data_IF_525022795072
#
_entry.id   IF_525022795072
#
_cell.length_a   1.000
_cell.length_b   1.000
_cell.length_c   1.000
_cell.angle_alpha   90.00
_cell.angle_beta   90.00
_cell.angle_gamma   90.00
#
_symmetry.space_group_name_H-M   'P 1'
#
loop_
_entity.id
_entity.type
_entity.pdbx_description
1 polymer ?
#
# COMPACT_ATOMS: atom_id res chain seq x y z
N UNK A 1 -12.85 7.78 -0.08
CA UNK A 1 -12.55 6.67 -1.84
C UNK A 1 -13.00 5.29 -1.40
N UNK A 2 -13.40 4.91 -2.08
CA UNK A 2 -13.39 3.18 -2.08
C UNK A 2 -12.19 2.63 -3.23
N UNK A 3 -11.77 1.69 -2.36
CA UNK A 3 -10.60 0.91 -3.68
C UNK A 3 -10.92 -0.36 -3.86
N UNK A 4 -11.12 -0.07 -5.22
CA UNK A 4 -11.31 -1.44 -6.06
C UNK A 4 -10.07 -2.06 -6.16
N UNK A 5 -9.94 -3.44 -6.59
CA UNK A 5 -9.08 -4.15 -7.48
C UNK A 5 -7.82 -3.12 -8.20
N UNK A 6 -8.28 -2.39 -8.95
CA UNK A 6 -7.67 -1.70 -10.42
C UNK A 6 -6.64 -0.54 -9.67
N UNK A 7 -7.71 -0.15 -8.49
CA UNK A 7 -6.53 1.00 -7.86
C UNK A 7 -6.09 0.52 -6.82
N UNK A 8 -5.85 -0.46 -6.20
CA UNK A 8 -4.95 -1.36 -5.07
C UNK A 8 -3.69 -1.73 -5.84
N UNK A 9 -4.12 -1.89 -7.24
CA UNK A 9 -2.71 -2.83 -7.96
C UNK A 9 -2.06 -1.28 -8.41
N UNK A 10 -2.57 -0.72 -9.16
CA UNK A 10 -1.95 0.81 -9.45
C UNK A 10 -1.60 1.41 -8.11
N UNK A 11 -2.07 1.33 -6.83
CA UNK A 11 -0.99 1.87 -6.18
C UNK A 11 -0.11 0.62 -5.54
N UNK A 12 -0.08 -0.55 -5.20
CA UNK A 12 0.89 -1.23 -4.88
C UNK A 12 2.44 -1.08 -6.34
N UNK A 13 2.23 -0.96 -7.48
CA UNK A 13 2.97 -0.77 -8.64
C UNK A 13 3.35 0.55 -8.03
N UNK A 14 2.77 1.87 -7.97
CA UNK A 14 3.49 3.55 -7.44
C UNK A 14 4.46 3.20 -6.09
N UNK A 15 3.98 2.60 -5.20
CA UNK A 15 4.37 2.05 -3.90
C UNK A 15 5.91 2.18 -4.02
N UNK A 16 5.98 0.77 -4.89
CA UNK A 16 6.64 -0.16 -5.25
C UNK A 16 7.96 0.84 -5.82
N UNK A 17 7.75 1.56 -6.69
CA UNK A 17 8.76 2.44 -7.37
C UNK A 17 9.04 3.55 -6.54
N UNK A 18 8.14 4.32 -5.81
CA UNK A 18 8.51 4.85 -4.78
C UNK A 18 9.33 4.98 -3.90
N UNK A 19 8.66 3.65 -3.31
CA UNK A 19 9.97 3.18 -1.90
C UNK A 19 11.22 3.10 -2.81
N UNK A 20 11.51 2.64 -3.90
CA UNK A 20 13.12 2.33 -4.53
C UNK A 20 13.66 3.58 -4.59
N UNK A 21 12.86 4.96 -5.04
CA UNK A 21 12.97 6.06 -4.76
C UNK A 21 13.66 7.13 -3.23
N UNK A 22 12.75 6.31 -2.19
CA UNK A 22 13.40 6.11 -0.86
C UNK A 22 14.29 5.81 -0.82
N UNK A 23 14.44 4.82 -0.84
CA UNK A 23 15.79 3.44 -0.72
C UNK A 23 17.06 4.55 -1.18
N UNK A 24 17.14 4.80 -2.73
CA UNK A 24 17.94 5.84 -3.24
C UNK A 24 18.20 6.78 -2.84
N UNK A 25 17.68 7.33 -1.75
CA UNK A 25 17.52 9.03 -0.86
C UNK A 25 16.87 9.87 -2.31
N UNK A 26 16.40 9.66 -3.56
CA UNK A 26 15.40 10.63 -4.17
C UNK A 26 14.56 11.33 -3.84
N UNK A 27 13.93 10.35 -2.65
CA UNK A 27 12.80 11.04 -2.09
C UNK A 27 13.28 11.18 -0.57
N UNK A 28 13.37 12.26 0.04
CA UNK A 28 13.57 12.23 1.45
C UNK A 28 12.87 11.49 2.57
N UNK A 29 11.51 11.60 2.16
CA UNK A 29 10.88 11.75 3.74
C UNK A 29 9.76 10.49 2.96
N UNK A 30 9.00 9.74 4.03
CA UNK A 30 7.80 9.07 3.96
C UNK A 30 6.32 9.95 3.26
N UNK A 31 6.86 11.13 3.93
CA UNK A 31 5.30 11.90 3.45
C UNK A 31 5.56 12.54 2.04
N UNK A 32 6.75 12.69 1.50
CA UNK A 32 6.92 12.89 0.57
C UNK A 32 6.49 12.08 -1.03
N UNK A 33 6.94 10.79 -0.48
CA UNK A 33 6.20 9.54 -0.99
C UNK A 33 5.27 9.47 -1.29
N UNK A 34 3.89 9.63 -0.02
CA UNK A 34 2.58 9.30 0.30
C UNK A 34 2.21 10.54 -0.81
N UNK A 35 2.71 12.04 -0.61
CA UNK A 35 2.25 12.84 -1.44
C UNK A 35 2.30 12.83 -3.24
N UNK A 36 3.50 12.08 -3.46
CA UNK A 36 3.54 11.70 -4.84
C UNK A 36 2.71 10.43 -5.37
N UNK A 37 2.51 9.21 -4.54
CA UNK A 37 1.58 8.44 -4.76
C UNK A 37 0.23 8.92 -4.84
N UNK A 38 -0.05 9.55 -4.25
CA UNK A 38 -1.70 10.52 -4.14
C UNK A 38 -1.85 11.29 -5.60
N UNK A 39 -1.24 12.18 -5.67
CA UNK A 39 -0.93 12.61 -7.36
C UNK A 39 -0.89 11.79 -8.25
N UNK A 40 -0.08 10.43 -8.35
CA UNK A 40 -0.12 9.50 -9.77
C UNK A 40 -1.45 9.41 -9.39
N UNK A 41 -2.10 8.81 -8.62
CA UNK A 41 -3.48 8.23 -8.56
C UNK A 41 -4.40 9.05 -9.00
N UNK A 42 -4.39 10.81 -8.44
CA UNK A 42 -5.35 11.81 -9.09
C UNK A 42 -5.17 11.80 -10.72
N UNK A 43 -3.77 11.52 -11.16
CA UNK A 43 -3.72 12.07 -12.82
C UNK A 43 -4.40 10.49 -13.10
N UNK A 44 -4.43 9.21 -12.44
CA UNK A 44 -5.02 7.84 -13.07
C UNK A 44 -6.53 7.78 -13.13
N UNK A 45 -6.98 9.08 -12.73
CA UNK A 45 -8.59 8.97 -12.37
C UNK A 45 -8.95 9.26 -10.94
N UNK A 46 -8.11 8.42 -10.01
CA UNK A 46 -8.54 8.42 -8.42
C UNK A 46 -8.79 8.86 -7.64
N UNK A 47 -9.52 10.00 -7.06
CA UNK A 47 -9.80 11.13 -5.93
C UNK A 47 -9.19 10.51 -4.45
N UNK A 48 -7.09 10.43 -4.60
CA UNK A 48 -7.59 9.94 -3.21
C UNK A 48 -6.50 11.13 -2.62
N UNK A 49 -6.11 11.15 -1.21
CA UNK A 49 -5.54 11.98 0.01
C UNK A 49 -4.17 11.43 0.09
N UNK A 50 -3.28 11.99 0.47
CA UNK A 50 -1.96 11.69 0.31
C UNK A 50 -2.25 10.44 2.37
N UNK A 51 -3.23 11.11 2.78
CA UNK A 51 -3.70 10.45 4.09
C UNK A 51 -4.42 8.96 4.31
N UNK A 52 -5.37 8.95 2.68
CA UNK A 52 -5.66 7.73 2.41
C UNK A 52 -4.99 6.74 1.73
N UNK A 53 -3.99 7.10 1.18
CA UNK A 53 -2.62 6.23 0.57
C UNK A 53 -1.97 5.81 1.84
N UNK A 54 -1.99 6.69 2.54
CA UNK A 54 -1.23 5.99 3.74
C UNK A 54 -1.64 5.42 4.48
N UNK A 55 -2.90 5.70 4.87
CA UNK A 55 -4.21 4.29 5.93
C UNK A 55 -3.89 3.28 4.65
N UNK A 56 -4.22 3.38 3.49
CA UNK A 56 -4.51 1.65 2.70
C UNK A 56 -3.13 1.30 3.30
N UNK A 57 -1.62 1.66 2.78
CA UNK A 57 -0.27 1.23 3.32
C UNK A 57 -0.36 0.33 4.55
N UNK A 58 -0.80 0.85 5.52
CA UNK A 58 -0.84 0.20 6.76
C UNK A 58 -1.99 -0.89 7.16
N UNK A 59 -3.27 -0.60 6.78
CA UNK A 59 -4.51 -1.52 6.12
C UNK A 59 -3.96 -2.65 5.53
N UNK A 60 -3.53 -2.57 4.35
CA UNK A 60 -2.39 -3.87 3.69
C UNK A 60 -1.55 -4.53 4.77
N UNK A 61 -0.91 -3.82 4.87
CA UNK A 61 0.36 -4.04 5.70
C UNK A 61 0.39 -5.42 7.20
N UNK A 62 -0.82 -4.57 7.86
CA UNK A 62 -1.21 -5.19 9.03
C UNK A 62 -2.11 -6.76 8.25
N UNK A 63 -2.85 -6.60 7.72
CA UNK A 63 -3.40 -7.66 6.90
C UNK A 63 -2.66 -8.90 6.45
N UNK A 64 -1.42 -7.86 6.09
CA UNK A 64 -0.49 -9.29 5.19
C UNK A 64 0.47 -9.92 7.07
N UNK A 65 1.15 -8.73 7.60
CA UNK A 65 1.34 -9.57 8.84
C UNK A 65 0.41 -10.72 9.59
N UNK A 66 -1.03 -10.04 9.69
CA UNK A 66 -2.35 -10.87 10.23
C UNK A 66 -2.14 -12.69 9.67
N UNK A 67 -2.03 -12.37 8.67
CA UNK A 67 -2.58 -13.30 7.56
C UNK A 67 -1.17 -14.14 7.74
N UNK A 68 0.02 -13.58 8.14
CA UNK A 68 1.27 -14.98 8.26
C UNK A 68 1.34 -15.34 9.66
N UNK A 69 1.03 -14.59 10.28
CA UNK A 69 0.92 -14.58 11.90
C UNK A 69 -0.18 -15.53 12.19
N UNK A 70 -1.38 -15.77 11.61
CA UNK A 70 -2.30 -16.93 11.40
C UNK A 70 -1.46 -18.58 10.64
N UNK A 71 -0.94 -18.31 9.67
CA UNK A 71 -0.19 -18.92 9.13
C UNK A 71 0.52 -19.86 10.00
N UNK A 72 1.52 -18.92 10.49
CA UNK A 72 2.52 -19.75 11.41
C UNK A 72 2.15 -20.25 12.83
N UNK A 73 0.71 -19.91 13.42
CA UNK A 73 -0.04 -20.39 14.78
C UNK A 73 -0.98 -21.51 14.04
N UNK A 74 -1.37 -22.00 12.77
CA UNK A 74 -2.31 -22.27 12.45
C UNK A 74 -1.90 -23.25 11.50
N UNK A 75 -0.58 -23.66 11.61
CA UNK A 75 -0.32 -25.23 10.42
C UNK A 75 -1.50 -26.13 10.32
N UNK A 76 -2.72 -26.07 11.12
CA UNK A 76 -4.35 -26.74 10.84
C UNK A 76 -4.90 -26.14 10.26
N UNK A 77 -4.70 -25.88 8.73
CA UNK A 77 -6.17 -26.02 8.18
C UNK A 77 -7.42 -26.04 8.72
N UNK A 78 -8.46 -25.56 8.37
CA UNK A 78 -9.51 -25.92 8.85
C UNK A 78 -9.78 -27.46 7.81
N UNK A 79 -9.80 -28.61 8.22
CA UNK A 79 -10.51 -29.47 8.06
C UNK A 79 -12.12 -29.31 8.14
N UNK A 80 -12.66 -29.22 6.84
CA UNK A 80 -14.33 -28.88 6.19
C UNK A 80 -14.06 -29.84 5.04
#
# INVERSE_FOLDING_TARGET
FAWSDSSTKLFLSLYKNCNELLRSRKIETKKMMWNKIALEMQKNGYNTTSLQVENKYKSLERSYKNMKLNNKKTGRGRMS
#
